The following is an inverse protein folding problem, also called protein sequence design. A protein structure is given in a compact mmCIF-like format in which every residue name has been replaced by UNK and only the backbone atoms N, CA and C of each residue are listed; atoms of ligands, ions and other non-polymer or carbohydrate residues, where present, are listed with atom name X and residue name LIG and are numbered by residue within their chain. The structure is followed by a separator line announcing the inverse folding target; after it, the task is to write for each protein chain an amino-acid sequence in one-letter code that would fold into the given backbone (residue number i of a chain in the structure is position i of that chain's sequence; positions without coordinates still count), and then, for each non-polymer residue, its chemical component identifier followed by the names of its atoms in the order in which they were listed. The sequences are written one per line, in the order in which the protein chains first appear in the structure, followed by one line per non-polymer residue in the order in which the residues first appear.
data_IF_627438821372
#
_entry.id   IF_627438821372
#
_cell.length_a   1.000
_cell.length_b   1.000
_cell.length_c   1.000
_cell.angle_alpha   90.00
_cell.angle_beta   90.00
_cell.angle_gamma   90.00
#
_symmetry.space_group_name_H-M   'P 1'
#
loop_
_entity.id
_entity.type
_entity.pdbx_description
1 polymer ?
#
# COMPACT_ATOMS: atom_id res chain seq x y z
N UNK A 1 -3.32 -2.38 -16.32
CA UNK A 1 -3.50 -1.97 -14.68
C UNK A 1 -3.87 -2.83 -13.81
N UNK A 2 -3.92 -3.04 -13.03
CA UNK A 2 -3.76 -4.38 -11.95
C UNK A 2 -4.21 -3.39 -11.09
N UNK A 3 -5.59 -4.10 -10.19
CA UNK A 3 -6.23 -3.46 -9.35
C UNK A 3 -7.18 -4.68 -8.53
N UNK A 4 -7.20 -4.58 -7.20
CA UNK A 4 -7.25 -5.68 -6.08
C UNK A 4 -7.78 -4.57 -4.83
N UNK A 5 -9.19 -5.27 -4.47
CA UNK A 5 -9.74 -4.56 -2.82
C UNK A 5 -9.41 -6.05 -2.16
N UNK A 6 -8.77 -5.38 -1.31
CA UNK A 6 -9.19 -6.48 0.20
C UNK A 6 -10.12 -5.52 1.34
N UNK A 7 -11.17 -6.57 1.61
CA UNK A 7 -12.10 -6.05 2.69
C UNK A 7 -11.99 -7.12 3.99
N UNK A 8 -11.87 -6.06 4.86
CA UNK A 8 -11.59 -7.17 6.01
C UNK A 8 -12.94 -6.36 7.21
N UNK A 9 -14.06 -7.64 7.32
CA UNK A 9 -15.18 -7.13 7.65
C UNK A 9 -15.28 -7.21 9.37
N UNK A 10 -14.57 -7.66 9.67
CA UNK A 10 -14.48 -7.69 11.14
C UNK A 10 -13.56 -5.94 11.32
N UNK A 11 -13.33 -5.61 10.47
CA UNK A 11 -12.14 -4.26 10.72
C UNK A 11 -12.77 -3.36 10.28
N UNK A 12 -14.00 -3.58 9.40
CA UNK A 12 -14.52 -2.31 8.35
C UNK A 12 -13.33 -1.86 7.81
N UNK A 13 -12.07 -2.91 7.04
CA UNK A 13 -11.53 -1.99 6.58
C UNK A 13 -10.90 -2.09 5.61
N UNK A 14 -10.59 -1.38 4.43
CA UNK A 14 -10.59 -1.22 3.05
C UNK A 14 -9.09 -1.54 2.61
N UNK A 15 -8.38 -2.29 2.30
CA UNK A 15 -6.93 -2.24 1.64
C UNK A 15 -7.40 -2.36 0.05
N UNK A 16 -6.46 -1.47 -0.69
CA UNK A 16 -6.45 -1.31 -2.09
C UNK A 16 -4.76 -2.00 -3.01
N UNK A 17 -4.61 -2.83 -3.75
CA UNK A 17 -3.66 -3.46 -4.25
C UNK A 17 -3.12 -2.69 -5.74
N UNK A 18 -2.99 -1.54 -5.92
CA UNK A 18 -2.87 -0.82 -7.55
C UNK A 18 -1.50 -1.33 -8.24
N UNK A 19 -1.35 -2.09 -9.07
CA UNK A 19 -0.34 -2.16 -9.90
C UNK A 19 -0.26 -1.75 -11.64
N UNK A 20 1.07 -1.40 -11.70
CA UNK A 20 1.19 -1.12 -13.34
C UNK A 20 1.87 -1.94 -13.91
N UNK A 21 1.34 -2.88 -14.96
CA UNK A 21 2.39 -3.73 -15.51
C UNK A 21 3.24 -3.23 -16.81
N UNK A 22 3.32 -2.30 -16.53
CA UNK A 22 4.75 -1.49 -17.97
C UNK A 22 6.26 -1.41 -16.68
N UNK A 23 5.60 -0.40 -15.42
CA UNK A 23 6.67 -0.43 -14.67
C UNK A 23 7.42 -1.83 -13.48
N UNK A 24 6.28 -2.33 -13.74
CA UNK A 24 6.57 -3.54 -12.06
C UNK A 24 6.31 -2.74 -10.68
N UNK A 25 5.86 -1.83 -10.91
CA UNK A 25 5.68 -1.27 -9.48
C UNK A 25 4.17 -1.60 -9.02
N UNK A 26 3.88 -1.87 -7.73
CA UNK A 26 2.28 -1.57 -7.05
C UNK A 26 2.81 -0.97 -5.98
N UNK A 27 1.70 -0.29 -5.76
CA UNK A 27 0.99 0.56 -4.76
C UNK A 27 -0.04 0.05 -3.34
N UNK A 28 0.31 -0.11 -2.37
CA UNK A 28 -0.76 -0.21 -1.07
C UNK A 28 -1.21 0.49 -0.34
N UNK A 29 -2.76 1.00 -0.40
CA UNK A 29 -3.48 1.72 0.04
C UNK A 29 -3.89 1.48 1.05
N UNK A 30 -3.53 2.10 2.09
CA UNK A 30 -4.11 1.75 3.50
C UNK A 30 -3.97 0.54 4.08
N UNK A 31 -2.82 -0.81 3.97
CA UNK A 31 -2.20 -1.81 3.61
C UNK A 31 -2.94 -2.31 5.39
N UNK A 32 -3.49 -3.93 5.00
CA UNK A 32 -4.38 -4.42 5.90
C UNK A 32 -3.32 -4.98 6.79
N UNK A 33 -3.69 -5.80 7.44
CA UNK A 33 -2.71 -6.24 8.79
C UNK A 33 -3.07 -7.76 9.10
N UNK A 34 -3.83 -8.05 7.99
CA UNK A 34 -4.47 -9.79 7.91
C UNK A 34 -3.10 -10.37 7.13
N UNK A 35 -2.60 -11.17 7.63
CA UNK A 35 -1.79 -12.02 6.65
C UNK A 35 -2.15 -12.77 5.48
N UNK A 36 -3.40 -13.12 5.39
CA UNK A 36 -3.71 -14.30 4.55
C UNK A 36 -3.71 -12.89 3.19
N UNK A 37 -4.26 -11.59 3.67
CA UNK A 37 -4.77 -10.39 2.39
C UNK A 37 -3.28 -10.36 1.89
N UNK A 38 -2.04 -10.22 2.55
CA UNK A 38 -0.88 -9.84 2.31
C UNK A 38 -0.20 -11.04 1.91
N UNK A 39 -0.19 -12.12 1.60
CA UNK A 39 0.10 -13.41 0.72
C UNK A 39 -0.53 -12.87 -0.65
N UNK A 40 -1.39 -12.22 -0.99
CA UNK A 40 -1.64 -12.26 -2.19
C UNK A 40 -0.84 -10.88 -3.10
N UNK A 41 -0.16 -10.13 -2.51
CA UNK A 41 0.90 -9.25 -2.80
C UNK A 41 1.86 -9.50 -3.45
N UNK A 42 2.24 -9.26 -5.08
CA UNK A 42 3.19 -9.91 -5.35
C UNK A 42 4.83 -9.60 -5.13
N UNK A 43 5.32 -10.32 -4.74
CA UNK A 43 6.83 -10.62 -3.89
C UNK A 43 8.27 -9.86 -4.58
N UNK A 44 8.28 -10.42 -6.09
CA UNK A 44 8.80 -9.83 -7.20
C UNK A 44 8.68 -8.46 -7.58
N UNK A 45 7.99 -7.43 -7.19
CA UNK A 45 7.52 -6.09 -7.53
C UNK A 45 8.13 -5.70 -6.55
N UNK A 46 8.04 -3.99 -6.84
CA UNK A 46 8.65 -3.17 -5.87
C UNK A 46 7.04 -2.64 -5.24
N UNK A 47 7.12 -2.89 -4.01
CA UNK A 47 5.60 -2.46 -3.65
C UNK A 47 5.89 -1.02 -2.63
N UNK A 48 4.87 0.09 -2.85
CA UNK A 48 5.20 1.09 -2.16
C UNK A 48 4.09 1.04 -1.21
N UNK A 49 4.04 1.50 0.14
CA UNK A 49 3.05 1.12 1.02
C UNK A 49 2.07 2.93 1.43
N UNK A 50 0.63 2.76 1.48
CA UNK A 50 0.59 4.45 2.09
C UNK A 50 -0.53 4.62 2.41
N UNK A 51 -0.92 5.29 3.85
CA UNK A 51 -2.25 5.16 3.96
C UNK A 51 -2.73 6.65 4.27
N UNK A 52 -3.18 7.58 4.89
CA UNK A 52 -3.29 8.71 5.90
C UNK A 52 -1.85 9.85 5.53
N UNK A 53 -1.46 9.72 6.90
CA UNK A 53 -0.74 10.08 7.46
C UNK A 53 0.93 9.35 7.52
N UNK A 54 0.70 8.28 7.34
CA UNK A 54 2.17 7.50 6.69
C UNK A 54 2.71 6.12 8.39
N UNK A 55 1.54 6.36 9.67
CA UNK A 55 1.78 5.58 10.48
C UNK A 55 0.87 4.13 9.98
N UNK A 56 0.06 3.87 9.35
CA UNK A 56 -1.05 2.81 9.31
C UNK A 56 0.04 2.00 8.03
N UNK A 57 0.55 2.69 6.96
CA UNK A 57 1.30 2.09 6.09
C UNK A 57 2.85 1.71 6.26
N UNK A 58 3.41 2.23 7.54
CA UNK A 58 4.48 1.72 8.04
C UNK A 58 4.65 0.63 9.14
N UNK A 59 2.99 0.50 9.53
CA UNK A 59 3.10 -0.87 10.14
C UNK A 59 2.78 -1.98 9.03
N UNK A 60 2.04 -1.97 7.73
CA UNK A 60 2.01 -2.61 6.80
C UNK A 60 3.59 -3.06 6.13
N UNK A 61 3.95 -1.85 6.06
CA UNK A 61 5.53 -2.19 5.51
C UNK A 61 6.70 -3.06 6.12
N UNK A 62 6.23 -2.85 7.55
CA UNK A 62 7.32 -3.91 8.45
C UNK A 62 6.61 -5.43 8.24
N UNK A 63 5.32 -5.59 8.19
CA UNK A 63 4.56 -6.52 8.33
C UNK A 63 5.19 -7.59 7.02
N UNK A 64 4.92 -6.86 5.49
CA UNK A 64 5.92 -7.22 4.35
C UNK A 64 7.08 -7.40 4.30
N UNK A 65 8.19 -6.83 5.02
CA UNK A 65 9.39 -6.73 5.12
C UNK A 65 9.47 -8.17 5.87
N UNK A 66 8.97 -8.45 7.14
CA UNK A 66 8.70 -9.76 7.74
C UNK A 66 8.25 -10.65 7.51
N UNK A 67 7.60 -10.21 5.97
CA UNK A 67 7.25 -12.25 4.96
C UNK A 67 8.22 -12.49 4.07
N UNK A 68 9.41 -11.24 3.90
CA UNK A 68 10.41 -11.75 3.00
C UNK A 68 10.45 -10.77 1.61
N UNK A 69 9.13 -10.23 1.71
CA UNK A 69 9.54 -8.94 0.51
C UNK A 69 10.39 -7.82 0.73
N UNK A 70 11.43 -7.99 -0.73
CA UNK A 70 12.63 -7.57 -0.56
C UNK A 70 12.72 -6.10 -1.21
N UNK A 71 11.81 -5.40 -1.73
CA UNK A 71 11.99 -4.19 -2.02
C UNK A 71 10.67 -3.16 -1.80
N UNK A 72 10.61 -3.17 -0.22
CA UNK A 72 8.91 -2.54 -0.23
C UNK A 72 9.75 -0.78 0.54
N UNK A 73 8.72 0.10 0.10
CA UNK A 73 8.56 1.31 1.07
C UNK A 73 7.30 1.67 1.42
N UNK A 74 7.12 2.94 2.64
CA UNK A 74 7.08 3.46 3.29
C UNK A 74 6.75 4.64 2.45
N UNK A 75 5.34 5.04 2.27
CA UNK A 75 5.58 6.95 1.97
C UNK A 75 5.19 7.91 3.68
N UNK A 76 6.36 8.12 3.37
CA UNK A 76 6.60 9.52 4.46
C UNK A 76 5.42 9.83 4.57
N UNK A 77 4.78 10.29 5.67
CA UNK A 77 3.83 11.69 6.08
C UNK A 77 2.56 11.45 5.60
N UNK A 78 2.76 9.93 4.57
CA UNK A 78 1.66 9.57 3.24
C UNK A 78 1.21 10.48 2.61
N UNK A 79 -0.52 10.19 2.14
CA UNK A 79 -1.21 11.05 1.33
C UNK A 79 -1.23 12.59 1.93
N UNK A 80 -1.21 13.12 3.85
CA UNK A 80 -1.09 14.15 3.87
C UNK A 80 0.22 15.27 3.50
N UNK A 81 0.88 14.06 3.78
CA UNK A 81 2.45 14.74 3.10
C UNK A 81 2.49 15.28 1.46
N UNK A 82 1.88 14.54 0.74
CA UNK A 82 1.49 14.51 -0.66
C UNK A 82 0.83 15.53 -0.64
N UNK A 83 -0.36 15.56 -0.35
CA UNK A 83 -1.03 16.90 -0.62
C UNK A 83 0.12 18.44 -0.18
N UNK A 84 0.54 18.12 1.01
CA UNK A 84 1.37 19.59 1.73
C UNK A 84 2.59 19.93 0.58
N UNK A 85 2.90 19.19 -0.06
CA UNK A 85 3.80 19.14 -0.95
C UNK A 85 3.24 19.68 -2.52
N UNK A 86 1.89 20.05 -2.53
CA UNK A 86 1.42 20.15 -3.86
C UNK A 86 1.55 19.50 -5.06
N UNK A 87 2.07 17.87 -4.17
CA UNK A 87 2.15 17.15 -5.86
C UNK A 87 0.40 16.73 -6.24
N UNK A 88 0.36 16.26 -7.81
CA UNK A 88 -0.80 16.05 -8.43
C UNK A 88 -1.93 15.17 -7.56
N UNK A 89 -2.50 15.70 -7.66
CA UNK A 89 -3.77 15.20 -7.14
C UNK A 89 -5.42 14.84 -7.61
N UNK A 90 -6.02 14.37 -8.17
CA UNK A 90 -7.12 14.09 -9.00
C UNK A 90 -8.50 14.19 -7.94
N UNK A 91 -8.86 15.29 -7.72
CA UNK A 91 -10.52 15.56 -6.89
C UNK A 91 -11.38 15.52 -8.22
N UNK A 92 -12.20 14.59 -7.94
CA UNK A 92 -13.69 14.27 -8.56
C UNK A 92 -14.50 15.16 -8.20
#
# INVERSE_FOLDING_TARGET
MYFKLFFDEQLAHMSYLIGCQKTGEAIVIDPARDEDQLDEIPKDKKIITHCKSGARSAIGTSLLQAKGFKDVLNLEGGFSAWQKEGLPVKKD
#
